data_IF_340042133467
#
_entry.id   IF_340042133467
#
_cell.length_a   1.000
_cell.length_b   1.000
_cell.length_c   1.000
_cell.angle_alpha   90.00
_cell.angle_beta   90.00
_cell.angle_gamma   90.00
#
_symmetry.space_group_name_H-M   'P 1'
#
loop_
_entity.id
_entity.type
_entity.pdbx_description
1 polymer ?
#
# COMPACT_ATOMS: atom_id res chain seq x y z
N UNK A 1 -23.64 -2.60 32.55
CA UNK A 1 -23.62 -3.08 31.10
C UNK A 1 -25.11 -4.04 31.03
N UNK A 2 -25.69 -4.32 32.15
CA UNK A 2 -26.90 -5.11 31.95
C UNK A 2 -28.11 -4.29 31.80
N UNK A 3 -28.48 -3.01 32.19
CA UNK A 3 -29.28 -2.36 31.35
C UNK A 3 -29.10 -1.87 30.56
N UNK A 4 -28.05 -2.46 29.17
CA UNK A 4 -27.93 -1.60 28.05
C UNK A 4 -28.69 -1.97 26.92
N UNK A 5 -29.51 -1.35 25.95
CA UNK A 5 -30.07 -2.03 25.06
C UNK A 5 -28.98 -2.64 24.25
N UNK A 6 -27.44 -1.40 24.01
CA UNK A 6 -26.71 -2.38 23.04
C UNK A 6 -25.56 -1.84 23.61
N UNK A 7 -24.34 -1.58 23.43
CA UNK A 7 -23.39 -0.96 23.63
C UNK A 7 -22.02 -0.86 22.44
N UNK A 8 -21.23 0.17 22.58
CA UNK A 8 -20.44 0.59 21.42
C UNK A 8 -19.12 0.60 22.44
N UNK A 9 -18.39 0.01 21.68
CA UNK A 9 -16.87 -0.12 22.24
C UNK A 9 -15.95 0.65 21.28
N UNK A 10 -16.13 2.06 21.89
CA UNK A 10 -15.24 3.28 21.17
C UNK A 10 -13.89 2.67 21.00
N UNK A 11 -13.14 3.35 20.24
CA UNK A 11 -11.83 2.69 19.85
C UNK A 11 -10.96 1.19 20.00
N UNK A 12 -9.68 1.35 19.87
CA UNK A 12 -9.15 0.31 19.71
C UNK A 12 -8.55 -0.23 21.25
N UNK A 13 -9.16 0.68 22.10
CA UNK A 13 -9.03 0.35 23.58
C UNK A 13 -10.09 -0.80 24.06
N UNK A 14 -11.76 -0.39 23.99
CA UNK A 14 -12.82 -0.87 23.80
C UNK A 14 -12.92 -2.09 22.96
N UNK A 15 -12.53 -2.22 21.65
CA UNK A 15 -12.85 -2.77 20.52
C UNK A 15 -11.51 -4.33 20.86
N UNK A 16 -10.43 -3.78 21.01
CA UNK A 16 -9.17 -4.77 21.35
C UNK A 16 -8.54 -4.75 21.63
N UNK A 17 -8.39 -3.82 23.03
CA UNK A 17 -7.68 -3.94 24.33
C UNK A 17 -6.37 -2.61 23.79
N UNK A 18 -6.09 -2.40 22.76
CA UNK A 18 -4.99 -1.15 22.21
C UNK A 18 -3.69 -1.20 23.22
N UNK A 19 -2.86 -0.26 22.97
CA UNK A 19 -1.50 -0.09 23.90
C UNK A 19 -0.83 -1.05 25.49
N UNK A 20 -2.31 -0.60 26.07
CA UNK A 20 -2.35 -1.18 27.37
C UNK A 20 -2.78 -2.89 26.99
N UNK A 21 -2.59 -3.65 25.99
CA UNK A 21 -2.76 -4.62 25.55
C UNK A 21 -1.74 -5.43 24.93
N UNK A 22 -1.27 -4.90 24.50
CA UNK A 22 0.05 -4.96 23.87
C UNK A 22 1.41 -5.81 24.39
N UNK A 23 1.87 -6.83 24.51
CA UNK A 23 2.89 -7.39 24.81
C UNK A 23 3.69 -6.58 26.27
N UNK A 24 3.90 -6.85 27.16
CA UNK A 24 3.63 -7.92 27.88
C UNK A 24 2.04 -8.14 28.58
N UNK A 25 1.00 -7.26 28.22
CA UNK A 25 -0.17 -6.80 29.05
C UNK A 25 0.16 -6.76 30.59
N UNK A 26 0.77 -6.14 31.56
CA UNK A 26 0.84 -6.38 32.80
C UNK A 26 -0.64 -5.70 33.71
N UNK A 27 -1.52 -5.43 33.23
CA UNK A 27 -2.47 -5.15 33.89
C UNK A 27 -4.23 -5.94 33.47
N UNK A 28 -3.23 -7.50 32.43
CA UNK A 28 -4.54 -7.56 31.90
C UNK A 28 -5.70 -7.52 31.09
N UNK A 29 -5.09 -6.01 30.64
CA UNK A 29 -6.01 -5.55 29.71
C UNK A 29 -7.30 -6.10 28.59
N UNK A 30 -8.54 -6.12 28.72
CA UNK A 30 -9.27 -7.19 28.00
C UNK A 30 -10.44 -6.55 27.57
N UNK A 31 -10.29 -6.43 25.95
CA UNK A 31 -11.46 -5.82 25.17
C UNK A 31 -12.70 -6.31 25.87
N UNK A 32 -13.64 -5.16 25.27
CA UNK A 32 -15.81 -5.20 26.02
C UNK A 32 -16.01 -6.75 25.57
N UNK A 33 -15.93 -7.10 24.47
CA UNK A 33 -16.63 -8.10 23.85
C UNK A 33 -15.92 -9.29 24.39
N UNK A 34 -14.69 -9.59 25.13
CA UNK A 34 -14.31 -10.41 25.83
C UNK A 34 -15.00 -11.27 27.41
N UNK A 35 -15.28 -9.45 27.96
CA UNK A 35 -15.89 -9.42 29.21
C UNK A 35 -17.74 -9.87 29.01
N UNK A 36 -17.98 -9.01 27.72
CA UNK A 36 -19.75 -8.93 27.73
C UNK A 36 -19.89 -9.63 27.07
N UNK A 37 -20.99 -10.99 27.29
CA UNK A 37 -21.46 -11.68 26.15
C UNK A 37 -22.87 -11.81 25.54
N UNK A 38 -23.59 -11.03 26.01
CA UNK A 38 -25.13 -11.30 26.37
C UNK A 38 -25.93 -9.82 26.19
N UNK A 39 -25.00 -9.15 25.36
CA UNK A 39 -25.34 -7.04 24.64
C UNK A 39 -25.19 -7.00 23.31
N UNK A 40 -25.79 -7.07 22.60
CA UNK A 40 -25.51 -6.36 21.05
C UNK A 40 -23.99 -5.52 20.70
N UNK A 41 -23.06 -5.60 20.75
CA UNK A 41 -21.79 -4.39 21.02
C UNK A 41 -21.10 -3.99 19.23
N UNK A 42 -21.24 -3.03 19.13
CA UNK A 42 -20.55 -2.03 18.23
C UNK A 42 -19.52 -2.16 18.45
N UNK A 43 -18.71 -2.24 17.01
CA UNK A 43 -16.46 -2.15 17.64
C UNK A 43 -16.74 -1.14 16.68
N UNK A 44 -16.04 0.17 16.83
CA UNK A 44 -15.33 1.11 16.19
C UNK A 44 -14.36 1.48 16.84
N UNK A 45 -13.13 0.80 16.07
CA UNK A 45 -12.18 0.82 16.15
C UNK A 45 -11.50 1.84 15.42
N UNK A 46 -9.74 1.69 16.49
CA UNK A 46 -9.17 3.10 15.09
C UNK A 46 -8.79 4.24 16.83
N UNK A 47 -7.43 4.16 16.95
CA UNK A 47 -6.56 5.45 18.02
C UNK A 47 -6.36 6.11 18.12
N UNK A 48 -7.74 7.06 17.50
CA UNK A 48 -8.70 7.05 18.27
C UNK A 48 -9.44 7.01 16.97
N UNK A 49 -10.76 6.20 16.62
CA UNK A 49 -11.88 6.69 15.47
C UNK A 49 -11.64 7.88 14.85
N UNK A 50 -12.03 8.09 13.83
CA UNK A 50 -12.40 9.36 12.95
C UNK A 50 -13.66 9.96 13.80
N UNK A 51 -13.48 11.24 13.91
CA UNK A 51 -14.89 11.83 14.76
C UNK A 51 -16.39 11.99 13.86
N UNK A 52 -16.18 12.10 12.42
CA UNK A 52 -17.14 12.07 11.36
C UNK A 52 -17.60 10.60 11.43
N UNK A 53 -16.72 9.98 12.15
CA UNK A 53 -17.30 8.13 11.64
C UNK A 53 -18.07 7.98 13.11
N UNK A 54 -17.99 8.51 14.01
CA UNK A 54 -17.88 8.41 15.56
C UNK A 54 -19.57 8.81 15.53
N UNK A 55 -19.29 10.02 15.23
CA UNK A 55 -21.14 11.14 14.93
C UNK A 55 -21.82 9.61 14.06
N UNK A 56 -21.58 9.49 13.14
CA UNK A 56 -22.14 8.57 11.82
C UNK A 56 -22.50 7.70 12.31
N UNK A 57 -22.26 6.83 13.34
CA UNK A 57 -22.47 5.51 13.91
C UNK A 57 -23.78 6.49 15.09
N UNK A 58 -23.34 7.27 15.69
CA UNK A 58 -24.59 7.75 16.75
C UNK A 58 -25.98 8.18 16.09
N UNK A 59 -25.44 9.11 14.81
CA UNK A 59 -26.89 9.65 14.20
C UNK A 59 -27.54 8.36 13.44
N UNK A 60 -26.58 7.52 12.94
CA UNK A 60 -27.52 6.35 12.28
C UNK A 60 -28.09 5.54 13.35
N UNK A 61 -27.70 5.29 14.68
CA UNK A 61 -28.43 4.43 15.25
C UNK A 61 -29.94 5.45 15.85
N UNK A 62 -30.14 7.19 16.35
CA UNK A 62 -30.36 7.65 16.31
C UNK A 62 -31.93 7.71 15.23
N UNK A 63 -31.66 7.53 14.29
CA UNK A 63 -32.07 8.45 12.94
C UNK A 63 -33.13 6.91 12.50
N UNK A 64 -32.19 5.88 12.33
CA UNK A 64 -33.13 4.18 11.95
C UNK A 64 -33.61 3.63 13.12
N UNK A 65 -33.26 3.76 14.46
CA UNK A 65 -33.46 2.70 15.66
C UNK A 65 -33.23 1.40 15.50
N UNK A 66 -32.30 1.50 14.91
CA UNK A 66 -31.92 0.10 14.74
C UNK A 66 -29.95 -0.27 14.90
N UNK A 67 -29.32 -1.33 14.94
CA UNK A 67 -28.07 -1.20 14.29
C UNK A 67 -27.91 -1.04 13.40
N UNK A 68 -26.19 -0.70 13.16
CA UNK A 68 -26.05 -0.87 11.50
C UNK A 68 -25.16 -2.15 11.15
N UNK A 69 -25.18 -2.53 9.90
CA UNK A 69 -24.91 -3.99 9.45
C UNK A 69 -23.05 -3.72 9.93
N UNK A 70 -22.99 -5.10 10.40
CA UNK A 70 -21.47 -4.99 10.75
C UNK A 70 -21.31 -6.17 10.28
N UNK A 71 -19.87 -6.38 10.17
CA UNK A 71 -18.82 -7.41 9.74
C UNK A 71 -18.32 -8.00 10.75
N UNK A 72 -18.02 -9.38 10.43
CA UNK A 72 -17.65 -10.54 11.12
C UNK A 72 -17.05 -10.55 12.17
N UNK A 73 -16.06 -8.58 13.01
CA UNK A 73 -15.48 -8.21 13.79
C UNK A 73 -16.59 -7.15 14.75
N UNK A 74 -17.86 -7.23 14.03
CA UNK A 74 -18.70 -6.29 15.20
C UNK A 74 -18.52 -5.28 14.44
N UNK A 75 -17.62 -4.21 13.34
CA UNK A 75 -17.63 -3.15 12.97
C UNK A 75 -18.54 -2.72 11.87
N UNK A 76 -18.67 -1.37 12.22
CA UNK A 76 -20.01 -1.01 10.65
C UNK A 76 -19.78 -0.99 9.20
N UNK A 77 -20.08 -1.83 8.83
CA UNK A 77 -19.66 -2.30 7.56
C UNK A 77 -19.83 -0.55 6.36
N UNK A 78 -20.57 0.46 6.80
CA UNK A 78 -20.67 1.79 6.17
C UNK A 78 -19.01 2.31 6.37
N UNK A 79 -17.66 1.61 7.27
CA UNK A 79 -16.78 2.55 7.41
C UNK A 79 -15.52 1.68 7.55
N UNK A 80 -15.84 -0.16 7.96
CA UNK A 80 -14.96 -0.72 8.15
C UNK A 80 -15.25 -1.77 7.13
N UNK A 81 -15.82 -1.83 6.02
CA UNK A 81 -15.52 -2.78 4.74
C UNK A 81 -14.46 -2.71 3.91
N UNK A 82 -14.07 -1.62 3.70
CA UNK A 82 -12.65 -1.92 2.65
C UNK A 82 -11.53 -1.13 3.46
N UNK A 83 -10.60 -1.59 3.14
CA UNK A 83 -9.22 -1.53 3.63
C UNK A 83 -8.44 -0.11 3.32
N UNK A 84 -7.77 0.19 4.16
CA UNK A 84 -6.92 1.85 3.51
C UNK A 84 -6.57 1.60 2.29
N UNK A 85 -5.88 0.32 1.44
CA UNK A 85 -5.13 0.31 0.43
C UNK A 85 -6.03 0.80 -0.70
N UNK A 86 -7.33 -0.48 -0.80
CA UNK A 86 -8.29 -0.07 -1.68
C UNK A 86 -9.08 0.73 -1.86
N UNK A 87 -8.86 2.45 -1.35
CA UNK A 87 -9.00 3.43 -1.29
C UNK A 87 -8.12 4.64 -1.27
N UNK A 88 -6.87 4.13 -1.45
CA UNK A 88 -5.71 4.81 -1.15
C UNK A 88 -5.29 5.99 -2.54
N UNK A 89 -5.03 7.27 -2.12
CA UNK A 89 -4.84 7.95 -3.47
C UNK A 89 -3.66 7.53 -3.83
N UNK A 90 -2.78 7.63 -3.30
CA UNK A 90 -1.30 6.78 -3.80
C UNK A 90 -1.83 5.46 -4.22
N UNK A 91 -2.46 4.76 -4.57
CA UNK A 91 -2.30 3.60 -4.83
C UNK A 91 -1.79 3.35 -6.55
N UNK A 92 -1.94 4.60 -7.67
CA UNK A 92 -1.27 4.24 -8.80
C UNK A 92 0.02 4.21 -8.64
N UNK A 93 0.91 4.55 -7.73
CA UNK A 93 2.18 4.93 -7.34
C UNK A 93 2.42 3.27 -6.94
N UNK A 94 1.59 2.70 -5.94
CA UNK A 94 2.21 1.10 -5.71
C UNK A 94 1.91 0.40 -7.15
N UNK A 95 1.27 0.46 -7.52
CA UNK A 95 0.74 -0.51 -8.48
C UNK A 95 1.66 0.00 -9.98
N UNK A 96 2.43 0.97 -10.13
CA UNK A 96 3.79 1.48 -10.76
C UNK A 96 4.98 1.10 -9.89
N UNK A 97 5.07 0.40 -9.08
CA UNK A 97 6.02 0.31 -8.64
C UNK A 97 7.24 1.50 -7.92
N UNK A 98 6.25 2.57 -7.54
CA UNK A 98 6.89 4.26 -7.08
C UNK A 98 7.25 4.06 -5.62
N UNK A 99 8.08 4.01 -5.21
CA UNK A 99 7.59 3.62 -3.49
C UNK A 99 8.62 4.92 -3.35
N UNK A 100 8.38 5.16 -1.77
CA UNK A 100 9.70 6.16 -0.81
C UNK A 100 10.43 4.69 -0.36
N UNK A 101 11.42 5.26 -0.41
CA UNK A 101 12.74 4.37 0.00
C UNK A 101 13.35 4.81 1.50
N UNK A 102 13.05 6.40 1.39
CA UNK A 102 13.65 6.79 2.34
C UNK A 102 12.70 8.79 3.09
N UNK A 103 12.58 8.60 4.27
CA UNK A 103 11.62 10.11 4.42
C UNK A 103 12.40 11.10 4.12
N UNK A 104 11.83 12.15 3.66
CA UNK A 104 12.61 13.28 2.81
C UNK A 104 12.75 13.48 1.00
N UNK A 105 13.58 11.62 1.07
CA UNK A 105 13.86 11.66 -0.34
C UNK A 105 13.37 12.38 -1.70
N UNK A 106 13.17 12.17 -3.14
CA UNK A 106 12.91 12.87 -3.64
C UNK A 106 11.57 12.45 -4.33
N UNK A 107 11.12 10.92 -3.99
CA UNK A 107 9.99 10.08 -3.89
C UNK A 107 8.74 10.38 -2.44
N UNK A 108 9.54 10.86 -1.98
CA UNK A 108 8.68 11.09 -0.86
C UNK A 108 7.90 12.77 -0.71
N UNK A 109 8.78 13.79 -1.32
CA UNK A 109 8.59 14.59 -2.30
C UNK A 109 7.42 15.03 -2.72
N UNK A 110 7.28 13.57 -3.90
CA UNK A 110 6.56 13.87 -4.93
C UNK A 110 5.24 13.05 -4.53
N UNK A 111 5.28 12.77 -3.07
CA UNK A 111 4.31 11.84 -2.75
C UNK A 111 3.47 10.01 -3.13
N UNK A 112 4.69 9.23 -3.62
CA UNK A 112 4.75 8.47 -3.76
C UNK A 112 4.61 7.00 -2.61
N UNK A 113 4.64 5.83 -2.73
CA UNK A 113 3.50 4.66 -2.17
C UNK A 113 4.63 4.93 -0.73
N UNK A 114 4.25 4.92 0.07
CA UNK A 114 5.07 4.52 1.37
C UNK A 114 5.25 2.54 1.53
N UNK A 115 4.59 1.67 1.07
CA UNK A 115 4.69 0.74 1.29
C UNK A 115 6.37 0.20 1.74
N UNK A 116 7.33 0.59 1.18
CA UNK A 116 8.56 0.33 1.59
C UNK A 116 8.93 0.43 3.12
N UNK A 117 8.28 1.81 3.21
CA UNK A 117 8.04 2.65 4.91
C UNK A 117 7.58 2.08 5.63
N UNK A 118 6.81 0.38 5.39
CA UNK A 118 6.02 -0.44 6.18
C UNK A 118 4.88 -0.07 6.47
N UNK A 119 4.16 0.79 5.35
CA UNK A 119 2.46 1.35 5.66
C UNK A 119 1.86 -0.54 5.55
N UNK A 120 1.26 -0.37 6.81
CA UNK A 120 -0.18 -1.30 6.65
C UNK A 120 -1.30 -1.21 6.49
N UNK A 121 -1.28 -0.25 5.67
CA UNK A 121 -2.50 0.12 4.40
C UNK A 121 -3.41 -1.18 3.85
N UNK A 122 -2.32 -2.26 3.70
CA UNK A 122 -3.18 -3.05 2.93
C UNK A 122 -3.63 -3.98 3.94
N UNK A 123 -3.79 -4.34 5.05
CA UNK A 123 -4.11 -4.89 5.91
C UNK A 123 -5.55 -4.34 7.06
N UNK A 124 -5.27 -3.15 7.20
CA UNK A 124 -6.04 -2.30 7.72
C UNK A 124 -7.53 -1.47 7.45
N UNK A 125 -8.14 -1.90 7.88
CA UNK A 125 -10.21 -1.32 7.50
C UNK A 125 -10.46 -0.33 8.33
N UNK A 126 -10.62 0.97 7.95
CA UNK A 126 -11.08 2.12 7.66
C UNK A 126 -11.37 3.54 7.04
N UNK A 127 -12.37 4.22 7.32
CA UNK A 127 -12.43 4.79 6.65
C UNK A 127 -11.26 6.52 6.25
N UNK A 128 -9.95 5.72 6.64
CA UNK A 128 -9.15 7.30 6.50
C UNK A 128 -8.49 7.81 5.10
N UNK A 129 -8.63 6.98 4.13
CA UNK A 129 -8.79 7.49 2.96
C UNK A 129 -9.65 7.51 2.01
N UNK A 130 -10.71 7.78 2.73
CA UNK A 130 -12.16 8.15 2.21
C UNK A 130 -12.90 9.45 3.07
N UNK A 131 -13.14 9.10 4.03
CA UNK A 131 -13.62 10.14 4.84
C UNK A 131 -12.18 11.36 5.76
N UNK A 132 -10.89 10.92 5.61
CA UNK A 132 -10.07 11.30 6.10
C UNK A 132 -10.60 11.97 7.61
N UNK A 133 -9.59 12.48 8.09
CA UNK A 133 -9.54 13.18 9.60
C UNK A 133 -9.85 14.90 9.76
N UNK A 134 -10.55 15.00 10.92
CA UNK A 134 -10.86 16.43 11.37
C UNK A 134 -11.52 17.03 9.24
N UNK A 135 -12.26 17.20 9.23
CA UNK A 135 -13.64 17.58 8.38
C UNK A 135 -12.25 17.65 7.26
N UNK A 136 -11.84 16.25 6.38
CA UNK A 136 -11.69 15.92 5.55
C UNK A 136 -10.60 16.18 5.11
N UNK A 137 -9.22 16.91 5.69
CA UNK A 137 -8.26 17.22 6.10
C UNK A 137 -7.21 16.82 5.48
N UNK A 138 -7.04 15.66 6.32
CA UNK A 138 -5.92 14.86 6.08
C UNK A 138 -6.26 13.47 6.79
N UNK A 139 -5.13 12.60 6.45
CA UNK A 139 -4.91 11.25 7.30
C UNK A 139 -3.23 11.12 6.98
N UNK A 140 -2.95 10.01 7.54
CA UNK A 140 -1.38 9.79 8.06
C UNK A 140 -0.70 9.41 6.96
N UNK A 141 -1.45 8.80 5.61
CA UNK A 141 -0.59 8.77 4.45
C UNK A 141 -0.88 9.78 3.56
N UNK A 142 -1.99 10.75 3.72
CA UNK A 142 -1.29 11.56 2.87
C UNK A 142 -0.16 12.73 3.36
N UNK A 143 -0.45 13.04 5.08
CA UNK A 143 1.00 13.55 5.56
C UNK A 143 1.99 12.87 5.53
N UNK A 144 2.30 11.82 5.09
CA UNK A 144 3.55 11.47 4.49
C UNK A 144 3.83 10.49 5.30
N UNK A 145 3.11 9.86 6.79
CA UNK A 145 3.42 8.80 7.42
C UNK A 145 3.16 7.56 6.89
N UNK A 146 3.51 6.40 7.21
CA UNK A 146 2.83 5.08 6.44
C UNK A 146 1.92 4.97 7.75
N UNK A 147 0.59 4.28 7.68
CA UNK A 147 -0.38 3.59 7.83
C UNK A 147 0.25 2.17 9.37
N UNK A 148 -0.09 2.64 10.28
CA UNK A 148 0.41 1.36 11.38
C UNK A 148 -0.89 0.49 11.86
N UNK A 149 -1.91 1.05 11.10
CA UNK A 149 -3.14 -0.24 11.38
C UNK A 149 -3.71 -0.50 12.32
N UNK A 150 -3.65 1.34 13.00
CA UNK A 150 -4.71 1.31 14.46
C UNK A 150 -5.45 0.96 14.75
N UNK A 151 -6.39 0.56 13.96
CA UNK A 151 -7.76 0.10 13.65
C UNK A 151 -7.89 -1.73 13.78
N UNK A 152 -6.96 -2.01 13.43
CA UNK A 152 -6.98 -3.90 13.41
C UNK A 152 -6.42 -4.30 15.27
N UNK A 153 -6.97 -5.89 15.16
CA UNK A 153 -6.70 -6.33 16.64
C UNK A 153 -4.97 -6.32 16.60
N UNK A 154 -4.34 -6.16 17.46
CA UNK A 154 -2.80 -6.64 17.88
C UNK A 154 -2.04 -5.53 16.77
N UNK A 155 -1.78 -4.73 16.73
CA UNK A 155 -1.85 -3.68 15.51
C UNK A 155 -0.04 -3.29 16.30
N UNK A 156 0.09 -3.54 17.77
CA UNK A 156 1.19 -2.82 18.26
C UNK A 156 2.18 -4.01 18.47
N UNK A 157 1.94 -5.21 17.96
CA UNK A 157 2.57 -6.63 18.62
C UNK A 157 2.78 -7.04 16.74
N UNK A 158 2.35 -6.61 15.89
CA UNK A 158 1.90 -7.17 14.28
C UNK A 158 3.29 -6.40 13.89
N UNK A 159 4.94 -6.74 14.71
CA UNK A 159 6.00 -6.40 14.09
C UNK A 159 5.99 -4.71 13.96
N UNK A 160 7.64 -4.41 13.88
CA UNK A 160 7.83 -3.08 13.70
C UNK A 160 7.02 -2.25 12.28
N UNK A 161 6.58 -0.91 13.47
CA UNK A 161 5.85 -0.61 11.93
C UNK A 161 6.60 0.20 10.65
N UNK A 162 8.01 0.69 10.77
CA UNK A 162 8.71 0.55 9.80
C UNK A 162 8.93 -0.69 8.80
N UNK A 163 8.84 -1.76 9.46
CA UNK A 163 8.78 -2.72 8.72
C UNK A 163 7.92 -3.22 7.42
N UNK A 164 7.76 -3.41 6.30
CA UNK A 164 7.17 -3.18 4.90
C UNK A 164 6.26 -4.90 5.09
N UNK A 165 5.05 -5.37 4.84
CA UNK A 165 4.75 -6.41 4.80
C UNK A 165 4.95 -7.19 3.90
N UNK A 166 5.19 -8.71 3.95
CA UNK A 166 5.89 -9.55 2.57
C UNK A 166 5.39 -9.19 1.47
N UNK A 167 6.11 -8.49 0.29
CA UNK A 167 5.86 -8.51 -0.98
C UNK A 167 4.50 -9.88 -1.91
N UNK A 168 3.93 -9.40 -2.65
CA UNK A 168 3.52 -10.69 -3.36
C UNK A 168 4.12 -10.33 -4.23
N UNK A 169 4.65 -11.60 -5.13
CA UNK A 169 5.24 -11.14 -6.65
C UNK A 169 3.78 -10.89 -7.37
N UNK A 170 4.25 -9.62 -7.74
CA UNK A 170 2.91 -9.35 -9.23
C UNK A 170 2.37 -7.71 -9.06
N UNK A 171 3.59 -6.57 -8.60
CA UNK A 171 2.89 -5.16 -8.63
C UNK A 171 4.25 -4.43 -9.22
N UNK A 172 4.27 -3.98 -9.94
CA UNK A 172 5.31 -2.97 -10.57
C UNK A 172 5.22 -2.79 -12.18
N UNK A 173 3.92 -2.49 -12.57
CA UNK A 173 3.73 -2.54 -13.99
C UNK A 173 4.99 -2.06 -14.95
N UNK A 174 4.69 -0.70 -14.29
CA UNK A 174 5.75 0.27 -14.91
C UNK A 174 7.47 0.12 -14.63
N UNK A 175 7.52 -0.52 -13.61
CA UNK A 175 8.95 -1.01 -13.70
C UNK A 175 9.79 -2.55 -14.33
N UNK A 176 8.44 -3.44 -14.44
CA UNK A 176 8.83 -4.23 -15.50
C UNK A 176 8.78 -3.72 -16.75
N UNK A 177 7.93 -2.76 -17.30
CA UNK A 177 8.06 -1.89 -18.58
C UNK A 177 9.37 -1.58 -18.75
N UNK A 178 9.88 -0.68 -17.67
CA UNK A 178 11.52 -0.01 -17.99
C UNK A 178 12.36 -1.11 -17.81
N UNK A 179 11.94 -2.05 -16.98
CA UNK A 179 13.19 -3.23 -17.10
C UNK A 179 13.53 -3.87 -18.82
N UNK A 180 12.37 -4.41 -19.40
CA UNK A 180 11.90 -4.98 -20.08
C UNK A 180 12.80 -3.96 -21.81
N UNK A 181 12.19 -2.67 -21.36
CA UNK A 181 12.81 -1.48 -22.84
C UNK A 181 14.02 -1.94 -22.23
N UNK A 182 14.44 -1.55 -21.18
CA UNK A 182 16.18 -1.81 -21.05
C UNK A 182 17.05 -2.60 -21.66
N UNK A 183 16.40 -3.76 -21.59
CA UNK A 183 17.03 -5.02 -21.71
C UNK A 183 16.95 -5.15 -23.35
N UNK A 184 15.65 -4.97 -24.05
CA UNK A 184 15.50 -4.82 -25.25
C UNK A 184 16.11 -3.56 -25.99
N UNK A 185 16.12 -2.46 -25.43
CA UNK A 185 16.74 -1.34 -25.77
C UNK A 185 18.29 -1.56 -26.32
N UNK A 186 18.86 -2.45 -25.12
CA UNK A 186 20.15 -2.66 -24.85
C UNK A 186 20.80 -3.86 -25.72
N UNK A 187 20.02 -5.11 -26.27
CA UNK A 187 20.00 -5.63 -27.42
C UNK A 187 19.93 -5.26 -28.60
N UNK A 188 19.27 -4.44 -29.32
CA UNK A 188 19.08 -4.06 -30.26
C UNK A 188 20.20 -2.68 -30.91
N UNK A 189 20.61 -2.30 -30.09
CA UNK A 189 21.75 -1.54 -30.48
C UNK A 189 22.87 -2.45 -30.23
N UNK A 190 23.05 -3.62 -29.29
CA UNK A 190 24.68 -4.38 -29.36
C UNK A 190 24.55 -4.89 -31.00
N UNK A 191 23.20 -5.29 -31.64
CA UNK A 191 22.48 -5.66 -32.90
C UNK A 191 22.97 -5.07 -33.76
N UNK A 192 22.73 -3.81 -34.14
CA UNK A 192 23.03 -2.71 -34.72
C UNK A 192 24.46 -2.55 -34.96
N UNK A 193 25.46 -2.38 -33.63
CA UNK A 193 26.52 -2.38 -33.53
C UNK A 193 27.46 -3.64 -34.47
N UNK A 194 26.99 -4.84 -33.71
CA UNK A 194 27.34 -5.87 -34.42
C UNK A 194 27.57 -5.95 -36.01
N UNK A 195 26.03 -5.24 -36.59
CA UNK A 195 25.89 -5.69 -37.55
C UNK A 195 26.70 -4.75 -38.62
N UNK A 196 27.04 -3.06 -38.03
CA UNK A 196 27.85 -2.26 -38.53
C UNK A 196 29.60 -2.59 -38.44
N UNK A 197 29.73 -2.89 -38.23
CA UNK A 197 31.27 -3.53 -37.77
C UNK A 197 31.09 -4.93 -38.65
N UNK A 198 30.35 -5.69 -38.82
CA UNK A 198 30.30 -7.18 -39.63
C UNK A 198 30.01 -6.57 -41.12
N UNK A 199 29.60 -5.61 -41.12
CA UNK A 199 29.27 -4.95 -43.09
C UNK A 199 30.31 -4.13 -43.15
N UNK A 200 31.25 -3.05 -42.32
CA UNK A 200 32.32 -2.72 -42.32
C UNK A 200 33.46 -3.40 -43.22
N UNK A 201 33.64 -4.72 -42.62
CA UNK A 201 34.98 -5.68 -42.36
C UNK A 201 34.31 -6.47 -43.48
N UNK A 202 33.13 -6.76 -44.04
CA UNK A 202 32.68 -7.50 -45.35
C UNK A 202 33.04 -6.56 -46.56
N UNK A 203 32.54 -5.15 -46.59
CA UNK A 203 32.65 -4.13 -47.20
C UNK A 203 33.88 -4.32 -47.50
N UNK A 204 35.66 -3.84 -46.70
CA UNK A 204 36.62 -3.92 -47.23
C UNK A 204 36.99 -4.99 -47.77
N UNK A 205 36.59 -6.14 -47.55
CA UNK A 205 37.10 -7.14 -48.28
C UNK A 205 36.93 -7.42 -49.57
N UNK A 206 35.41 -7.35 -49.69
CA UNK A 206 34.97 -7.04 -51.31
C UNK A 206 35.81 -5.76 -51.90
N UNK A 207 36.13 -4.50 -51.69
CA UNK A 207 36.76 -3.25 -52.07
C UNK A 207 38.44 -3.98 -52.32
N UNK A 208 38.91 -4.88 -51.36
CA UNK A 208 40.19 -5.17 -51.14
C UNK A 208 40.35 -6.29 -52.32
N UNK A 209 39.39 -7.39 -52.73
CA UNK A 209 39.50 -8.40 -54.20
C UNK A 209 39.19 -7.68 -54.99
N UNK A 210 37.95 -7.00 -55.26
CA UNK A 210 37.97 -6.02 -56.81
C UNK A 210 39.89 -4.96 -57.42
N UNK A 211 40.02 -4.67 -55.86
CA UNK A 211 41.02 -4.34 -56.65
C UNK A 211 42.41 -5.16 -56.90
N UNK A 212 42.04 -6.22 -56.44
CA UNK A 212 43.11 -6.84 -56.64
C UNK A 212 43.20 -7.85 -58.29
N UNK A 213 42.01 -7.88 -58.10
CA UNK A 213 41.36 -8.17 -59.76
C UNK A 213 41.58 -7.31 -60.84
N UNK A 214 41.09 -6.07 -60.79
CA UNK A 214 41.73 -4.84 -61.76
C UNK A 214 43.07 -5.00 -61.57
N UNK A 215 44.29 -4.89 -60.67
CA UNK A 215 45.48 -5.07 -61.07
C UNK A 215 46.17 -6.36 -61.72
N UNK A 216 45.26 -7.43 -62.08
CA UNK A 216 45.38 -8.59 -62.79
C UNK A 216 44.86 -8.35 -63.87
N UNK A 217 44.18 -7.50 -64.69
CA UNK A 217 43.49 -7.61 -65.55
C UNK A 217 43.79 -6.59 -66.19
N UNK A 218 44.61 -5.30 -65.75
CA UNK A 218 44.92 -3.87 -66.37
C UNK A 218 46.47 -4.48 -66.43
N UNK A 219 47.22 -5.75 -66.30
CA UNK A 219 48.59 -6.17 -66.28
C UNK A 219 48.86 -6.95 -67.62
N UNK A 220 48.43 -7.10 -68.23
CA UNK A 220 48.62 -7.46 -70.17
C UNK A 220 48.78 -6.34 -71.04
#
# INVERSE_FOLDING_TARGET
>A
AEGAKAIISWGSCASNGCIQAANPNPTGATPIHKIIKNKPIINVPGCPPIGEVMAGVIVYLLTFDRIPELDGMGRPKAFYSRRIHDTCYRRPNYDAGLFVESFDDESARKGYCLYKMGCKGPVTYNACAVTKWNNGVSYPIKSGHPCIGCSEENFWDNGPFYQHLASFPGFGIETTADDIGLAVGAVTVAGIAAHAVRANIKKRKLINADIEESKKEGGE
#
